data_IF_679108812473
#
_entry.id   IF_679108812473
#
_cell.length_a   1.000
_cell.length_b   1.000
_cell.length_c   1.000
_cell.angle_alpha   90.00
_cell.angle_beta   90.00
_cell.angle_gamma   90.00
#
_symmetry.space_group_name_H-M   'P 1'
#
loop_
_entity.id
_entity.type
_entity.pdbx_description
1 polymer ?
#
# COMPACT_ATOMS: atom_id res chain seq x y z
N UNK A 1 19.10 -3.42 -17.84
CA UNK A 1 18.00 -1.85 -17.64
C UNK A 1 17.07 -2.03 -17.15
N UNK A 2 17.01 -1.63 -15.71
CA UNK A 2 15.53 -1.68 -15.23
C UNK A 2 14.46 -0.97 -15.18
N UNK A 3 13.26 -1.59 -15.82
CA UNK A 3 12.39 -0.71 -16.10
C UNK A 3 11.69 -0.50 -14.87
N UNK A 4 11.69 0.60 -14.62
CA UNK A 4 10.35 1.58 -13.62
C UNK A 4 8.87 1.22 -14.30
N UNK A 5 8.58 -0.18 -13.90
CA UNK A 5 7.24 -0.47 -13.99
C UNK A 5 5.70 0.28 -13.24
N UNK A 6 6.69 1.13 -11.82
CA UNK A 6 5.72 1.57 -10.62
C UNK A 6 5.30 3.00 -11.02
N UNK A 7 4.83 3.33 -12.01
CA UNK A 7 4.21 4.48 -12.48
C UNK A 7 3.47 4.72 -13.86
N UNK A 8 2.36 5.32 -13.98
CA UNK A 8 1.56 5.88 -14.74
C UNK A 8 0.65 4.39 -15.46
N UNK A 9 0.73 3.41 -14.84
CA UNK A 9 -0.70 2.30 -14.82
C UNK A 9 -1.91 2.34 -14.43
N UNK A 10 -3.08 1.89 -14.48
CA UNK A 10 -3.75 1.87 -13.96
C UNK A 10 -4.47 1.31 -12.80
N UNK A 11 -3.53 0.96 -11.87
CA UNK A 11 -3.19 0.70 -10.64
C UNK A 11 -2.37 1.56 -9.76
N UNK A 12 -1.45 2.16 -10.38
CA UNK A 12 -0.66 3.39 -9.72
C UNK A 12 -1.93 4.72 -9.55
N UNK A 13 -3.10 4.64 -10.70
CA UNK A 13 -4.05 5.58 -10.74
C UNK A 13 -5.13 5.29 -9.13
N UNK A 14 -4.80 4.07 -9.03
CA UNK A 14 -5.39 3.37 -7.93
C UNK A 14 -4.90 3.98 -6.58
N UNK A 15 -3.78 3.53 -6.36
CA UNK A 15 -2.80 4.08 -5.48
C UNK A 15 -3.13 5.37 -4.83
N UNK A 16 -2.68 6.19 -5.89
CA UNK A 16 -2.42 7.47 -5.54
C UNK A 16 -3.94 8.32 -5.42
N UNK A 17 -4.75 7.79 -5.72
CA UNK A 17 -6.60 8.04 -5.54
C UNK A 17 -6.84 8.12 -4.16
N UNK A 18 -6.72 6.57 -3.90
CA UNK A 18 -6.67 6.16 -2.55
C UNK A 18 -6.23 6.75 -1.41
N UNK A 19 -4.70 7.34 -1.53
CA UNK A 19 -4.03 7.25 -0.51
C UNK A 19 -4.57 9.12 -0.60
N UNK A 20 -4.79 9.62 -1.19
CA UNK A 20 -5.30 10.90 -1.47
C UNK A 20 -6.43 11.42 -0.80
N UNK A 21 -7.71 10.55 -1.10
CA UNK A 21 -8.32 10.13 -0.13
C UNK A 21 -7.80 10.32 1.40
N UNK A 22 -7.28 9.03 1.86
CA UNK A 22 -6.87 8.99 3.15
C UNK A 22 -6.47 10.53 3.57
N UNK A 23 -5.07 10.84 3.71
CA UNK A 23 -4.25 11.74 3.72
C UNK A 23 -5.54 13.39 3.69
N UNK A 24 -6.56 13.46 3.18
CA UNK A 24 -6.99 14.51 3.34
C UNK A 24 -7.89 14.11 3.99
N UNK A 25 -8.49 13.68 4.50
CA UNK A 25 -10.26 13.12 5.39
C UNK A 25 -9.22 12.24 6.75
N UNK A 26 -8.06 12.82 7.16
CA UNK A 26 -7.30 11.65 8.45
C UNK A 26 -6.52 12.97 9.07
N UNK A 27 -6.30 13.11 10.37
CA UNK A 27 -5.16 12.97 11.03
C UNK A 27 -4.00 12.76 10.66
N UNK A 28 -3.81 12.18 9.56
CA UNK A 28 -2.39 11.62 8.80
C UNK A 28 -1.95 12.48 7.89
N UNK A 29 -1.38 13.60 8.19
CA UNK A 29 -0.84 14.90 7.59
C UNK A 29 0.29 14.38 7.10
N UNK A 30 1.60 13.34 7.65
CA UNK A 30 2.88 12.69 7.04
C UNK A 30 2.72 11.93 6.38
N UNK A 31 3.23 11.64 5.17
CA UNK A 31 3.51 10.36 4.47
C UNK A 31 4.56 9.57 4.09
N UNK A 32 4.95 8.58 4.51
CA UNK A 32 6.09 8.26 4.19
C UNK A 32 5.68 7.36 2.55
N UNK A 33 7.14 6.82 1.62
CA UNK A 33 6.47 6.00 0.36
C UNK A 33 7.87 4.84 1.01
N UNK A 34 7.33 3.66 0.93
CA UNK A 34 8.27 2.46 1.00
C UNK A 34 7.83 1.39 -0.36
N UNK A 35 8.60 2.22 -1.47
CA UNK A 35 8.86 1.53 -2.65
C UNK A 35 9.54 -0.21 -2.29
N UNK A 36 8.99 -1.57 -2.70
CA UNK A 36 9.48 -2.67 -2.82
C UNK A 36 9.90 -2.65 -4.18
N UNK A 37 11.37 -2.24 -4.66
CA UNK A 37 11.27 -2.42 -6.01
C UNK A 37 12.14 -3.64 -6.17
N UNK A 38 11.80 -4.92 -6.68
CA UNK A 38 12.19 -6.24 -7.06
C UNK A 38 12.90 -5.68 -8.45
N UNK A 39 13.72 -7.14 -8.54
CA UNK A 39 14.45 -7.11 -9.91
C UNK A 39 13.65 -7.96 -10.83
N UNK A 40 13.00 -6.68 -11.45
CA UNK A 40 11.67 -7.62 -12.99
C UNK A 40 12.36 -8.35 -13.60
N UNK A 41 11.55 -9.50 -13.83
CA UNK A 41 11.82 -9.84 -14.85
C UNK A 41 10.54 -9.60 -16.29
N UNK A 42 11.23 -9.99 -17.28
CA UNK A 42 10.44 -9.08 -18.91
C UNK A 42 9.31 -9.48 -18.71
N UNK A 43 7.91 -9.37 -18.24
CA UNK A 43 6.68 -9.86 -18.51
C UNK A 43 5.89 -8.50 -19.17
N UNK A 44 4.55 -8.88 -19.41
CA UNK A 44 3.60 -8.02 -19.86
C UNK A 44 2.87 -6.86 -18.79
N UNK A 45 3.30 -6.98 -17.57
CA UNK A 45 2.66 -6.38 -16.84
C UNK A 45 2.75 -4.69 -16.18
N UNK A 46 1.92 -3.90 -16.00
CA UNK A 46 2.31 -2.44 -16.01
C UNK A 46 2.37 -1.51 -16.93
N UNK A 47 1.51 -2.21 -18.18
CA UNK A 47 1.18 -1.12 -19.47
C UNK A 47 -0.08 -0.98 -19.49
N UNK A 48 -1.15 -1.19 -18.40
CA UNK A 48 -2.25 -0.53 -18.59
C UNK A 48 -2.69 0.58 -18.18
N UNK A 49 -2.96 1.69 -19.59
CA UNK A 49 -3.17 2.99 -19.06
C UNK A 49 -4.30 3.04 -18.35
N UNK A 50 -4.25 3.90 -17.21
CA UNK A 50 -5.34 4.63 -16.48
C UNK A 50 -7.34 4.68 -17.65
N UNK A 51 -7.96 4.81 -16.91
CA UNK A 51 -9.02 5.64 -17.26
C UNK A 51 -10.06 6.08 -16.11
N UNK A 52 -10.87 6.56 -16.81
CA UNK A 52 -12.06 6.92 -15.78
C UNK A 52 -12.74 5.99 -15.40
N UNK A 53 -12.87 6.40 -13.95
CA UNK A 53 -13.57 5.47 -13.05
C UNK A 53 -14.27 6.47 -11.95
N UNK A 54 -15.83 5.86 -12.07
CA UNK A 54 -16.89 6.64 -11.28
C UNK A 54 -16.16 6.44 -9.51
N UNK A 55 -15.83 7.79 -9.14
CA UNK A 55 -15.84 7.51 -7.90
C UNK A 55 -14.48 7.90 -7.46
N UNK A 56 -13.42 8.75 -8.58
CA UNK A 56 -12.01 8.47 -8.53
C UNK A 56 -11.72 9.70 -9.22
N UNK A 57 -10.87 10.55 -8.91
CA UNK A 57 -9.90 12.06 -9.32
C UNK A 57 -9.76 12.25 -10.85
N UNK A 58 -10.53 12.99 -11.59
CA UNK A 58 -10.39 12.98 -13.02
C UNK A 58 -8.89 14.27 -12.83
N UNK A 59 -8.68 15.06 -11.81
CA UNK A 59 -7.56 15.62 -12.03
C UNK A 59 -5.90 14.83 -11.85
N UNK A 60 -6.10 13.94 -10.97
CA UNK A 60 -5.26 12.56 -10.17
C UNK A 60 -5.09 12.17 -12.17
N UNK A 61 -5.93 11.36 -13.07
CA UNK A 61 -6.03 11.09 -13.76
C UNK A 61 -4.70 12.03 -15.35
N UNK A 62 -5.71 13.18 -15.10
CA UNK A 62 -4.96 14.37 -15.84
C UNK A 62 -3.20 14.55 -16.15
N UNK A 63 -2.77 14.88 -13.87
CA UNK A 63 -1.48 14.33 -14.06
C UNK A 63 -0.95 13.07 -14.45
N UNK A 64 -1.60 12.32 -14.27
CA UNK A 64 -0.63 11.03 -15.27
C UNK A 64 -0.36 11.02 -16.30
N UNK A 65 -1.48 11.89 -17.02
CA UNK A 65 -1.31 12.07 -18.59
C UNK A 65 -0.87 12.69 -18.42
N UNK A 66 -0.09 13.74 -17.97
CA UNK A 66 0.82 14.60 -18.27
C UNK A 66 2.46 13.99 -18.20
N UNK A 67 2.54 13.17 -17.43
CA UNK A 67 3.80 12.74 -16.30
C UNK A 67 4.13 11.91 -17.94
N UNK A 68 5.38 12.23 -18.55
CA UNK A 68 5.98 11.88 -20.11
C UNK A 68 7.13 10.60 -19.58
N UNK A 69 7.81 10.94 -18.36
CA UNK A 69 8.80 9.50 -17.99
C UNK A 69 8.23 8.73 -16.98
N UNK A 70 8.34 7.18 -16.76
CA UNK A 70 8.15 6.40 -15.57
C UNK A 70 8.81 6.80 -14.55
N UNK A 71 8.72 7.84 -13.20
CA UNK A 71 9.19 8.26 -12.45
C UNK A 71 8.92 8.49 -11.15
N UNK A 72 9.47 7.42 -10.37
CA UNK A 72 8.91 7.59 -8.71
C UNK A 72 8.62 8.86 -8.01
N UNK A 73 9.41 9.85 -8.76
CA UNK A 73 9.49 10.97 -7.83
C UNK A 73 7.95 11.83 -8.20
N UNK A 74 7.52 11.42 -9.25
CA UNK A 74 5.24 11.95 -9.17
C UNK A 74 4.87 11.66 -8.20
N UNK A 75 5.02 10.68 -7.40
CA UNK A 75 4.51 10.59 -6.21
C UNK A 75 4.78 11.38 -5.11
N UNK A 76 5.87 12.02 -5.04
CA UNK A 76 6.12 13.36 -3.95
C UNK A 76 5.27 14.58 -5.03
N UNK A 77 5.50 14.85 -6.07
CA UNK A 77 5.35 15.81 -6.77
C UNK A 77 3.02 15.93 -6.90
N UNK A 78 2.93 14.63 -6.89
CA UNK A 78 1.18 14.35 -6.70
C UNK A 78 1.09 14.98 -5.05
N UNK A 79 1.50 13.87 -4.21
CA UNK A 79 1.41 14.27 -2.91
C UNK A 79 1.42 15.41 -1.94
N UNK A 80 2.83 16.10 -2.49
CA UNK A 80 3.30 16.95 -1.65
C UNK A 80 2.02 18.64 -1.33
N UNK A 81 1.26 18.68 -2.16
CA UNK A 81 -0.12 19.30 -1.90
C UNK A 81 -0.95 19.32 -0.53
N UNK A 82 -1.41 17.79 -0.81
CA UNK A 82 -1.90 17.10 0.31
C UNK A 82 -1.16 17.04 1.67
N UNK A 83 0.01 16.76 1.77
CA UNK A 83 0.82 16.37 3.26
C UNK A 83 1.71 17.39 3.51
N UNK A 84 1.69 17.72 4.70
CA UNK A 84 2.66 18.51 5.60
C UNK A 84 4.34 18.17 5.49
N UNK A 85 4.46 17.08 4.91
CA UNK A 85 5.53 16.43 4.80
C UNK A 85 5.54 14.80 3.75
N UNK A 86 6.07 14.82 2.41
CA UNK A 86 6.38 13.83 1.93
C UNK A 86 8.27 13.20 2.43
N UNK A 87 7.88 12.12 3.19
CA UNK A 87 9.65 11.13 3.07
C UNK A 87 9.41 9.70 2.23
N UNK A 88 10.77 9.56 2.10
CA UNK A 88 10.81 8.12 1.48
C UNK A 88 12.68 7.76 1.46
N UNK A 89 13.11 6.65 1.31
CA UNK A 89 14.46 6.81 1.13
C UNK A 89 15.35 7.04 0.21
N UNK A 90 16.13 7.99 -0.24
CA UNK A 90 16.79 8.56 -1.29
C UNK A 90 18.11 7.40 -1.90
N UNK A 91 18.72 7.38 -3.13
CA UNK A 91 17.71 7.95 -3.93
C UNK A 91 16.47 7.19 -4.19
N UNK A 92 15.24 7.42 -4.63
CA UNK A 92 14.52 7.15 -5.14
C UNK A 92 14.00 6.62 -6.32
N UNK A 93 13.60 4.71 -6.60
CA UNK A 93 13.99 4.29 -7.65
C UNK A 93 15.22 3.75 -8.47
N UNK A 94 16.17 3.51 -7.11
CA UNK A 94 17.74 3.01 -7.31
C UNK A 94 18.11 1.77 -6.26
N UNK A 95 17.28 2.17 -5.42
CA UNK A 95 17.82 0.87 -4.15
C UNK A 95 16.89 0.01 -4.62
N UNK A 96 17.43 -1.42 -5.30
CA UNK A 96 16.75 -2.83 -5.42
C UNK A 96 16.25 -3.49 -3.74
N UNK A 97 15.30 -4.02 -3.81
CA UNK A 97 15.06 -5.12 -3.12
C UNK A 97 15.18 -6.42 -3.35
N UNK A 98 16.33 -7.13 -2.22
CA UNK A 98 16.15 -8.35 -2.56
C UNK A 98 16.26 -9.38 -1.43
N UNK A 99 16.86 -10.72 -1.14
CA UNK A 99 16.48 -11.14 0.09
C UNK A 99 17.71 -10.72 0.73
N UNK A 100 19.26 -10.79 0.37
CA UNK A 100 20.37 -10.22 0.77
C UNK A 100 20.60 -8.65 1.33
N UNK A 101 19.59 -7.88 0.76
CA UNK A 101 19.24 -6.81 1.55
C UNK A 101 18.34 -6.36 2.26
N UNK A 102 17.35 -7.18 2.37
CA UNK A 102 15.74 -7.12 3.07
C UNK A 102 15.65 -6.49 4.43
N UNK A 103 16.68 -6.90 5.40
CA UNK A 103 17.24 -6.09 6.67
C UNK A 103 17.66 -4.91 6.71
N UNK A 104 18.93 -4.26 5.94
CA UNK A 104 19.27 -2.89 5.73
C UNK A 104 18.75 -2.13 5.26
N UNK A 105 17.27 -2.64 4.34
CA UNK A 105 16.55 -2.08 3.38
C UNK A 105 15.32 -1.45 4.64
N UNK A 106 14.65 -2.63 5.24
CA UNK A 106 13.94 -1.71 6.33
C UNK A 106 13.89 -1.25 7.51
N UNK A 107 15.74 -1.24 7.65
CA UNK A 107 16.07 -0.57 8.60
C UNK A 107 16.04 0.87 8.36
N UNK A 108 16.46 1.23 6.92
CA UNK A 108 16.06 2.92 6.69
C UNK A 108 15.07 3.57 7.12
N UNK A 109 13.79 2.60 6.91
CA UNK A 109 12.63 3.30 7.23
C UNK A 109 12.00 3.25 8.65
N UNK A 110 12.87 3.04 9.81
CA UNK A 110 12.54 2.32 11.38
C UNK A 110 11.94 3.97 11.95
N UNK A 111 13.23 4.85 11.43
CA UNK A 111 12.88 6.69 11.84
C UNK A 111 11.80 6.85 11.40
N UNK A 112 11.42 6.77 10.19
CA UNK A 112 10.20 7.55 9.67
C UNK A 112 8.95 6.59 10.11
N UNK A 113 8.76 5.79 10.33
CA UNK A 113 7.63 5.51 10.81
C UNK A 113 7.61 6.04 12.49
N UNK A 114 8.44 6.29 13.30
CA UNK A 114 8.14 6.89 14.63
C UNK A 114 7.88 8.07 14.68
N UNK A 115 7.68 8.81 13.28
CA UNK A 115 6.97 9.94 12.93
C UNK A 115 5.39 9.77 13.42
N UNK A 116 4.87 10.53 14.43
CA UNK A 116 3.84 11.24 14.26
C UNK A 116 2.53 11.33 13.29
N UNK A 117 1.15 10.93 13.48
CA UNK A 117 0.07 11.12 12.50
C UNK A 117 0.68 10.87 10.98
N UNK A 118 1.59 9.68 10.53
CA UNK A 118 2.50 9.00 9.68
C UNK A 118 1.24 8.50 8.28
N UNK A 119 0.99 8.15 7.26
CA UNK A 119 0.50 7.25 6.95
C UNK A 119 1.50 6.82 6.16
N UNK A 120 2.22 5.72 6.14
CA UNK A 120 3.32 4.78 5.84
C UNK A 120 2.97 4.11 4.29
N UNK A 121 2.91 3.92 3.65
CA UNK A 121 2.45 3.43 2.29
C UNK A 121 3.24 2.43 1.90
N UNK A 122 3.33 0.89 1.92
CA UNK A 122 4.30 0.18 1.28
C UNK A 122 3.58 -0.75 0.11
N UNK A 123 4.56 -0.37 -0.50
CA UNK A 123 4.19 -0.78 -1.90
C UNK A 123 5.22 -1.89 -2.46
N UNK A 124 4.80 -3.60 -1.98
CA UNK A 124 5.55 -4.36 -2.70
C UNK A 124 4.82 -5.14 -3.94
N UNK A 125 5.38 -6.04 -4.68
CA UNK A 125 5.04 -6.40 -5.80
C UNK A 125 3.53 -7.18 -6.14
N UNK A 126 3.84 -8.50 -4.46
CA UNK A 126 2.25 -9.20 -4.11
C UNK A 126 1.71 -8.57 -2.85
N UNK A 127 2.46 -8.37 -2.13
CA UNK A 127 1.84 -8.20 -0.61
C UNK A 127 2.18 -8.74 1.03
N UNK A 128 1.29 -9.11 1.62
CA UNK A 128 2.03 -9.48 2.73
C UNK A 128 2.35 -10.97 2.93
N UNK A 129 3.20 -11.79 3.06
CA UNK A 129 3.09 -12.92 3.72
C UNK A 129 2.88 -13.09 4.75
N UNK A 130 1.67 -13.61 5.35
CA UNK A 130 1.25 -13.49 6.62
C UNK A 130 1.09 -15.30 6.86
N UNK A 131 1.90 -16.13 7.02
CA UNK A 131 1.93 -17.77 6.87
C UNK A 131 2.87 -18.86 7.04
N UNK A 132 2.89 -20.06 6.98
CA UNK A 132 3.96 -20.78 6.76
C UNK A 132 5.15 -20.30 5.73
N UNK A 133 6.43 -20.09 5.71
CA UNK A 133 6.87 -19.60 4.35
C UNK A 133 7.36 -20.73 3.32
N UNK A 134 6.77 -21.94 3.83
CA UNK A 134 7.31 -22.77 2.68
C UNK A 134 5.45 -22.75 1.38
N UNK A 135 4.90 -21.95 1.60
CA UNK A 135 4.07 -22.02 0.44
C UNK A 135 4.50 -20.39 -0.46
N UNK A 136 6.07 -20.28 -0.37
CA UNK A 136 6.60 -19.02 -1.73
C UNK A 136 7.64 -19.89 -2.08
N UNK A 137 7.87 -19.78 -3.31
CA UNK A 137 8.95 -20.55 -3.90
C UNK A 137 10.16 -19.37 -3.14
N UNK A 138 11.46 -19.92 -3.30
CA UNK A 138 12.22 -18.82 -2.84
C UNK A 138 12.81 -17.53 -3.89
N UNK A 139 12.50 -17.63 -4.71
CA UNK A 139 13.00 -16.45 -6.49
C UNK A 139 11.77 -15.54 -6.13
N UNK A 140 10.90 -15.55 -5.00
CA UNK A 140 9.15 -15.44 -5.05
C UNK A 140 9.25 -14.32 -3.86
N UNK A 141 10.05 -14.77 -3.39
CA UNK A 141 10.17 -14.24 -1.57
C UNK A 141 9.96 -12.80 -1.48
N UNK A 142 11.29 -12.07 -2.33
CA UNK A 142 11.47 -10.71 -2.63
C UNK A 142 10.16 -9.68 -2.58
N UNK A 143 9.05 -10.45 -3.08
CA UNK A 143 7.83 -9.73 -3.39
C UNK A 143 6.96 -9.80 -2.37
N UNK A 144 6.89 -10.28 -1.54
CA UNK A 144 6.23 -9.96 -0.37
C UNK A 144 7.00 -9.28 0.99
N UNK A 145 5.70 -8.56 1.93
CA UNK A 145 6.44 -8.54 3.09
C UNK A 145 6.44 -9.37 4.00
N UNK A 146 6.90 -10.43 4.96
CA UNK A 146 7.06 -11.16 5.99
C UNK A 146 6.29 -10.72 7.12
N UNK A 147 5.67 -11.98 7.87
CA UNK A 147 5.39 -11.88 9.47
C UNK A 147 6.36 -11.05 10.36
N UNK A 148 8.00 -11.55 10.39
CA UNK A 148 8.79 -10.99 10.83
C UNK A 148 9.41 -9.44 10.74
N UNK A 149 8.92 -9.01 9.29
CA UNK A 149 9.01 -7.70 8.90
C UNK A 149 7.72 -6.91 9.50
N UNK A 150 6.57 -7.13 9.22
CA UNK A 150 5.42 -6.60 9.76
C UNK A 150 5.54 -6.43 10.75
N UNK A 151 6.34 -7.55 12.04
CA UNK A 151 6.39 -7.14 13.24
C UNK A 151 7.62 -6.06 13.55
N UNK A 152 8.61 -5.73 13.00
CA UNK A 152 9.38 -4.73 13.21
C UNK A 152 8.61 -3.61 13.10
N UNK A 153 8.32 -3.60 11.47
CA UNK A 153 7.41 -2.09 10.94
C UNK A 153 6.46 -1.81 12.30
N UNK A 154 5.72 -2.84 12.58
CA UNK A 154 4.49 -2.35 13.50
C UNK A 154 5.15 -1.97 14.69
N UNK A 155 6.62 -2.73 14.98
CA UNK A 155 7.04 -2.27 16.50
C UNK A 155 7.49 -0.72 16.71
N UNK A 156 8.10 -0.48 15.48
CA UNK A 156 8.47 0.89 15.21
C UNK A 156 7.04 2.52 14.25
N UNK A 157 5.86 1.37 14.17
CA UNK A 157 5.22 2.68 13.98
C UNK A 157 4.28 3.62 15.27
N UNK A 158 3.91 4.55 14.88
CA UNK A 158 3.84 5.70 15.98
C UNK A 158 2.67 5.38 16.51
N UNK A 159 1.77 5.03 17.32
CA UNK A 159 0.83 5.21 18.05
C UNK A 159 -0.44 5.79 17.25
N UNK A 160 -0.32 7.05 16.60
CA UNK A 160 -0.54 7.88 15.82
C UNK A 160 -0.93 8.27 14.29
N UNK A 161 -0.05 6.66 14.08
CA UNK A 161 0.41 6.21 12.70
C UNK A 161 -0.60 5.38 12.25
N UNK A 162 -0.88 5.42 10.80
CA UNK A 162 -1.15 3.71 10.22
C UNK A 162 0.18 3.22 8.61
N UNK A 163 -0.17 1.91 9.00
CA UNK A 163 0.38 1.54 7.92
C UNK A 163 -0.46 0.89 6.88
N UNK A 164 -0.58 1.40 5.41
CA UNK A 164 -1.33 1.30 4.45
C UNK A 164 -0.40 -0.31 3.34
N UNK A 165 -0.58 -1.57 3.39
CA UNK A 165 -0.11 -2.10 2.49
C UNK A 165 -0.87 -2.52 1.27
N UNK A 166 -0.39 -2.28 -0.11
CA UNK A 166 -0.78 -2.63 -1.09
C UNK A 166 -1.05 -4.13 -1.46
N UNK A 167 -1.82 -5.17 -1.93
CA UNK A 167 -1.74 -6.28 -1.81
C UNK A 167 -2.53 -6.78 -3.21
N UNK A 168 -1.62 -7.46 -4.09
CA UNK A 168 -2.32 -8.22 -5.21
C UNK A 168 -2.68 -9.27 -4.84
N UNK A 169 -4.28 -9.78 -5.35
CA UNK A 169 -4.74 -11.19 -4.68
C UNK A 169 -4.93 -12.17 -6.34
N UNK A 170 -4.92 -13.46 -5.53
CA UNK A 170 -4.82 -14.34 -6.75
C UNK A 170 -5.89 -14.32 -7.83
N UNK A 171 -5.29 -15.00 -9.02
CA UNK A 171 -6.55 -14.62 -9.97
C UNK A 171 -7.73 -15.64 -9.36
N UNK A 172 -8.12 -16.55 -8.99
CA UNK A 172 -9.14 -17.02 -8.88
C UNK A 172 -9.82 -15.74 -7.62
N UNK A 173 -10.80 -15.29 -8.40
CA UNK A 173 -11.96 -14.13 -7.51
C UNK A 173 -12.40 -14.72 -6.50
N UNK A 174 -12.61 -15.87 -6.49
CA UNK A 174 -13.70 -16.75 -5.11
C UNK A 174 -13.04 -16.53 -4.08
N UNK A 175 -11.29 -16.90 -4.00
CA UNK A 175 -10.49 -16.58 -2.69
C UNK A 175 -10.37 -15.06 -2.18
N UNK A 176 -10.93 -14.08 -3.00
CA UNK A 176 -10.39 -12.78 -2.78
C UNK A 176 -10.86 -11.99 -1.26
N UNK A 177 -11.92 -12.40 -1.14
CA UNK A 177 -12.99 -12.10 -0.01
C UNK A 177 -12.23 -12.87 1.13
N UNK A 178 -12.12 -13.77 1.10
CA UNK A 178 -11.21 -14.49 2.31
C UNK A 178 -9.98 -14.53 2.42
N UNK A 179 -8.97 -13.98 1.27
CA UNK A 179 -7.52 -13.90 1.24
C UNK A 179 -7.34 -12.22 2.05
N UNK A 180 -8.04 -11.53 1.86
CA UNK A 180 -8.38 -10.45 2.69
C UNK A 180 -8.58 -10.46 4.56
N UNK A 181 -9.46 -10.96 4.19
CA UNK A 181 -10.13 -11.47 5.99
C UNK A 181 -9.18 -12.33 6.86
N UNK A 182 -8.73 -13.04 6.27
CA UNK A 182 -7.47 -14.30 6.56
C UNK A 182 -6.28 -13.32 7.23
N UNK A 183 -5.68 -12.48 6.36
CA UNK A 183 -5.02 -11.37 6.68
C UNK A 183 -5.10 -10.25 7.63
N UNK A 184 -6.37 -9.73 7.79
CA UNK A 184 -6.77 -8.82 8.61
C UNK A 184 -7.18 -9.55 9.74
N UNK A 185 -7.63 -10.62 10.25
CA UNK A 185 -7.43 -11.51 11.36
C UNK A 185 -6.26 -11.84 11.48
N UNK A 186 -5.36 -12.17 10.73
CA UNK A 186 -3.65 -12.90 11.52
C UNK A 186 -3.02 -11.23 11.77
N UNK A 187 -3.35 -10.31 11.30
CA UNK A 187 -2.80 -8.81 11.62
C UNK A 187 -3.55 -8.59 13.19
N UNK A 188 -4.83 -8.65 13.28
CA UNK A 188 -4.80 -8.46 14.96
C UNK A 188 -4.49 -9.20 15.64
N UNK A 189 -4.97 -10.97 15.45
CA UNK A 189 -4.57 -11.84 16.65
C UNK A 189 -2.95 -11.96 16.90
N UNK A 190 -1.80 -11.66 15.66
CA UNK A 190 -0.42 -11.50 15.93
C UNK A 190 0.30 -10.67 16.78
N UNK A 191 -0.13 -9.18 15.83
CA UNK A 191 0.30 -8.35 16.68
C UNK A 191 -0.90 -6.88 17.49
N UNK A 192 -1.79 -7.14 17.81
CA UNK A 192 -2.63 -6.91 18.59
C UNK A 192 -3.07 -5.17 18.06
N UNK A 193 -3.06 -5.64 16.57
CA UNK A 193 -3.28 -3.94 15.95
C UNK A 193 -4.96 -3.94 15.52
N UNK A 194 -5.25 -2.93 15.13
CA UNK A 194 -6.70 -2.55 14.14
C UNK A 194 -6.10 -2.67 12.64
N UNK A 195 -7.29 -3.49 11.60
CA UNK A 195 -7.31 -3.80 10.86
C UNK A 195 -8.49 -3.15 9.99
N UNK A 196 -7.81 -2.98 8.80
CA UNK A 196 -9.66 -2.51 8.12
C UNK A 196 -8.74 -2.92 6.46
N UNK A 197 -10.09 -2.91 5.50
CA UNK A 197 -9.59 -2.97 4.21
C UNK A 197 -10.39 -3.32 3.29
N UNK A 198 -10.13 -2.57 2.04
CA UNK A 198 -10.39 -1.98 0.79
C UNK A 198 -10.32 -3.07 -0.46
N UNK A 199 -10.92 -3.45 -0.99
CA UNK A 199 -10.54 -4.43 -2.41
C UNK A 199 -11.59 -3.76 -3.18
N UNK A 200 -11.16 -3.77 -4.70
CA UNK A 200 -11.56 -3.53 -5.93
C UNK A 200 -10.94 -4.17 -6.57
N UNK A 201 -11.56 -5.40 -7.39
CA UNK A 201 -11.00 -6.16 -8.49
C UNK A 201 -9.85 -7.26 -8.27
N UNK A 202 -8.58 -7.18 -8.37
CA UNK A 202 -7.40 -8.14 -7.93
C UNK A 202 -6.64 -7.35 -6.86
N UNK A 203 -7.12 -5.98 -6.66
CA UNK A 203 -5.99 -5.05 -5.76
C UNK A 203 -6.66 -5.37 -4.41
N UNK A 204 -5.87 -5.21 -3.21
CA UNK A 204 -7.18 -4.59 -1.81
C UNK A 204 -5.41 -3.99 -1.52
N UNK A 205 -5.84 -2.96 -0.18
CA UNK A 205 -5.53 -2.32 0.34
C UNK A 205 -5.60 -2.50 1.68
N UNK A 206 -4.79 -2.90 2.81
CA UNK A 206 -5.00 -3.26 4.22
C UNK A 206 -4.37 -1.99 4.99
N UNK A 207 -4.94 -1.82 5.43
CA UNK A 207 -4.88 -0.44 6.80
C UNK A 207 -4.55 -0.95 8.31
N UNK A 208 -3.28 -0.94 8.74
CA UNK A 208 -3.32 -1.41 9.98
C UNK A 208 -2.98 -0.26 10.66
N UNK A 209 -3.52 -0.30 12.34
CA UNK A 209 -3.32 0.77 13.31
C UNK A 209 -3.01 0.21 14.60
N UNK A 210 -2.15 1.03 15.56
CA UNK A 210 -2.12 0.70 16.53
C UNK A 210 -3.26 1.10 17.34
N UNK A 211 -3.88 2.27 17.36
CA UNK A 211 -4.81 3.36 17.87
C UNK A 211 -6.41 3.06 17.51
N UNK A 212 -7.21 3.07 17.95
CA UNK A 212 -8.91 2.89 17.85
C UNK A 212 -9.14 4.33 17.06
N UNK A 213 -8.60 5.05 17.32
CA UNK A 213 -9.29 6.78 16.84
C UNK A 213 -8.69 6.63 15.11
N UNK A 214 -7.34 6.17 15.18
CA UNK A 214 -6.67 6.19 13.68
C UNK A 214 -7.41 5.08 12.93
N UNK A 215 -8.15 3.97 13.54
CA UNK A 215 -8.78 2.83 12.72
C UNK A 215 -9.44 3.34 12.45
N UNK A 216 -10.64 3.95 13.43
CA UNK A 216 -11.93 4.79 12.85
C UNK A 216 -11.75 5.83 11.37
N UNK A 217 -10.72 6.54 11.40
CA UNK A 217 -10.44 7.39 10.60
C UNK A 217 -10.42 6.84 9.28
N UNK A 218 -9.65 6.43 9.63
CA UNK A 218 -9.05 5.01 7.95
C UNK A 218 -10.52 4.23 7.82
N UNK A 219 -11.03 4.23 8.53
CA UNK A 219 -12.06 3.11 7.82
C UNK A 219 -13.17 3.78 7.53
N UNK A 220 -13.69 4.97 8.34
CA UNK A 220 -15.04 5.87 7.86
C UNK A 220 -14.42 6.40 6.33
N UNK A 221 -12.84 6.23 5.56
CA UNK A 221 -12.66 6.78 4.47
C UNK A 221 -12.84 6.09 3.28
N UNK A 222 -12.11 4.90 3.84
CA UNK A 222 -12.72 3.26 3.31
C UNK A 222 -13.99 3.07 2.59
N UNK A 223 -14.97 3.07 3.58
CA UNK A 223 -15.86 2.96 3.39
C UNK A 223 -16.63 4.09 2.72
N UNK A 224 -16.48 5.39 2.46
CA UNK A 224 -16.51 6.56 1.85
C UNK A 224 -16.16 6.00 0.34
N UNK A 225 -15.06 5.72 -0.08
CA UNK A 225 -14.48 5.64 -1.15
C UNK A 225 -14.85 4.20 -1.43
N UNK A 226 -15.36 3.05 -0.68
CA UNK A 226 -16.19 2.48 -1.02
C UNK A 226 -17.39 2.49 -1.97
N UNK A 227 -18.22 3.25 -1.03
CA UNK A 227 -19.87 3.66 -1.41
C UNK A 227 -19.41 4.48 -3.07
N UNK A 228 -18.58 5.34 -2.73
CA UNK A 228 -18.59 6.14 -4.41
C UNK A 228 -17.84 5.29 -5.33
N UNK A 229 -17.15 4.18 -5.34
CA UNK A 229 -16.91 3.53 -6.36
C UNK A 229 -17.80 2.90 -6.87
N UNK A 230 -17.57 2.82 -8.54
CA UNK A 230 -18.88 2.27 -9.93
C UNK A 230 -18.25 0.89 -9.85
N UNK A 231 -16.89 0.10 -9.19
CA UNK A 231 -17.02 -1.00 -9.27
C UNK A 231 -17.87 -2.39 -8.89
N UNK A 232 -17.91 -3.23 -9.53
CA UNK A 232 -18.62 -4.62 -9.36
C UNK A 232 -18.69 -5.34 -8.60
N UNK A 233 -16.54 -5.48 -8.40
CA UNK A 233 -16.19 -6.52 -7.63
C UNK A 233 -15.41 -5.72 -6.79
N UNK A 234 -16.13 -4.95 -5.90
CA UNK A 234 -15.46 -4.35 -4.56
C UNK A 234 -15.80 -5.11 -3.95
N UNK A 235 -14.82 -4.36 -2.42
CA UNK A 235 -15.62 -5.18 -1.11
C UNK A 235 -15.17 -3.93 -0.07
N UNK A 236 -15.61 -4.07 1.59
CA UNK A 236 -14.99 -3.61 2.41
C UNK A 236 -14.77 -4.33 3.36
N UNK A 237 -14.35 -4.36 4.39
CA UNK A 237 -13.48 -5.42 5.57
C UNK A 237 -13.52 -4.68 6.48
N UNK A 238 -14.26 -4.41 7.04
CA UNK A 238 -14.14 -3.72 8.66
C UNK A 238 -13.56 -3.90 9.70
N UNK A 239 -13.23 -2.89 10.36
CA UNK A 239 -12.38 -3.29 12.00
C UNK A 239 -13.43 -3.62 12.93
N UNK A 240 -13.44 -5.20 13.01
CA UNK A 240 -14.21 -5.77 13.71
C UNK A 240 -13.90 -6.74 15.29
N UNK A 241 -13.71 -5.26 16.31
CA UNK A 241 -13.40 -5.73 17.51
C UNK A 241 -15.00 -6.73 18.04
N UNK A 242 -14.41 -8.27 18.03
CA UNK A 242 -15.67 -9.18 19.37
C UNK A 242 -15.04 -8.29 20.78
#
# INVERSE_FOLDING_TARGET
MVQLKYFGDDRDYFKYDLITAIVTSTSLRHYVFVPMLTEHRYDNEGNKLPKVRQGKRDDLLAFIGRCRDKNLKHWERWLAPYVASYRTVEPVGRTIFSNETRASYWLRFHRLLEQENTLAFLDPDTGLQLGRKSAIREQDCPKYILDTELEQLVEKLHPSSALLIYQHLPRNMHWHKTTVNNKIVRARERYGLFASAYREGDLAFIALTKSEPVCHEVYRVLAAYHRASGNSHKSFHPHARQ
#
